data_IF_094763466977
#
_entry.id   IF_094763466977
#
_cell.length_a   1.000
_cell.length_b   1.000
_cell.length_c   1.000
_cell.angle_alpha   90.00
_cell.angle_beta   90.00
_cell.angle_gamma   90.00
#
_symmetry.space_group_name_H-M   'P 1'
#
loop_
_entity.id
_entity.type
_entity.pdbx_description
1 polymer ?
#
# COMPACT_ATOMS: atom_id res chain seq x y z
N UNK A 1 9.84 0.35 19.38
CA UNK A 1 8.98 1.37 19.93
C UNK A 1 7.44 0.90 19.18
N UNK A 2 6.79 1.32 20.07
CA UNK A 2 4.74 0.62 19.76
C UNK A 2 4.69 2.16 18.86
N UNK A 3 3.81 1.49 17.48
CA UNK A 3 3.15 2.05 16.61
C UNK A 3 1.77 2.12 16.90
N UNK A 4 1.03 3.38 16.49
CA UNK A 4 0.14 3.63 16.47
C UNK A 4 -1.07 1.98 15.41
N UNK A 5 -1.77 1.83 16.01
CA UNK A 5 -2.92 0.97 14.76
C UNK A 5 -3.13 1.65 14.15
N UNK A 6 -3.03 1.10 12.91
CA UNK A 6 -3.65 1.70 11.59
C UNK A 6 -5.19 1.47 11.33
N UNK A 7 -5.88 2.76 11.19
CA UNK A 7 -7.41 3.50 11.06
C UNK A 7 -7.63 3.03 9.62
N UNK A 8 -8.91 1.95 9.33
CA UNK A 8 -9.16 1.85 8.32
C UNK A 8 -10.35 2.38 7.93
N UNK A 9 -10.55 3.57 6.53
CA UNK A 9 -12.07 3.63 6.88
C UNK A 9 -12.75 3.44 5.57
N UNK A 10 -13.49 2.58 5.35
CA UNK A 10 -14.42 2.14 4.30
C UNK A 10 -14.49 3.03 3.20
N UNK A 11 -14.77 3.18 2.06
CA UNK A 11 -15.18 4.14 1.19
C UNK A 11 -14.37 5.22 0.83
N UNK A 12 -13.17 5.15 1.63
CA UNK A 12 -12.20 6.93 1.66
C UNK A 12 -11.12 6.49 1.52
N UNK A 13 -11.05 7.03 0.02
CA UNK A 13 -8.92 7.06 -0.06
C UNK A 13 -8.29 7.25 0.45
N UNK A 14 -7.27 6.18 1.07
CA UNK A 14 -6.05 6.36 1.89
C UNK A 14 -4.95 7.21 0.90
N UNK A 15 -3.95 7.98 1.86
CA UNK A 15 -2.59 8.26 0.84
C UNK A 15 -1.38 7.45 1.44
N UNK A 16 -1.05 6.97 0.40
CA UNK A 16 0.29 6.00 0.48
C UNK A 16 1.36 6.91 0.40
N UNK A 17 2.31 7.02 1.22
CA UNK A 17 3.35 7.32 1.02
C UNK A 17 4.90 6.28 1.11
N UNK A 18 5.42 5.90 -0.15
CA UNK A 18 6.66 5.22 -0.01
C UNK A 18 7.81 5.60 0.37
N UNK A 19 8.91 5.37 1.15
CA UNK A 19 9.86 5.64 1.33
C UNK A 19 11.15 4.68 1.65
N UNK A 20 12.41 5.38 0.92
CA UNK A 20 13.53 4.36 1.84
C UNK A 20 13.94 4.46 2.29
N UNK A 21 14.89 2.96 2.94
CA UNK A 21 15.37 2.98 4.08
C UNK A 21 16.44 3.93 4.36
N UNK A 22 16.34 4.73 6.13
CA UNK A 22 17.31 6.16 6.07
C UNK A 22 16.79 7.35 5.09
N UNK A 23 15.37 7.19 4.61
CA UNK A 23 15.33 8.60 3.80
C UNK A 23 16.42 8.40 2.58
N UNK A 24 16.94 7.30 2.23
CA UNK A 24 17.43 7.00 1.03
C UNK A 24 16.42 7.01 -0.06
N UNK A 25 16.89 7.20 -1.43
CA UNK A 25 16.48 6.85 -2.54
C UNK A 25 15.38 5.67 -2.70
N UNK A 26 14.56 5.67 -3.63
CA UNK A 26 13.02 4.94 -3.03
C UNK A 26 13.39 3.51 -4.32
N UNK A 27 13.83 4.66 -5.79
CA UNK A 27 13.68 3.62 -7.20
C UNK A 27 14.66 4.39 -7.68
N UNK A 28 15.50 3.42 -8.52
CA UNK A 28 16.88 3.78 -8.79
C UNK A 28 16.77 3.75 -9.89
N UNK A 29 15.75 3.01 -10.57
CA UNK A 29 15.47 3.31 -12.69
C UNK A 29 14.18 3.50 -12.17
N UNK A 30 13.47 4.02 -13.70
CA UNK A 30 12.37 4.07 -14.40
C UNK A 30 11.17 2.41 -13.76
N UNK A 31 11.85 1.63 -14.22
CA UNK A 31 11.76 0.02 -13.60
C UNK A 31 11.43 -0.46 -12.63
N UNK A 32 11.92 0.19 -11.39
CA UNK A 32 11.55 0.17 -9.80
C UNK A 32 10.35 0.41 -9.91
N UNK A 33 9.77 1.73 -10.23
CA UNK A 33 8.66 2.19 -9.80
C UNK A 33 7.37 1.57 -10.72
N UNK A 34 7.90 1.18 -12.02
CA UNK A 34 6.59 0.48 -12.59
C UNK A 34 6.78 -1.09 -12.01
N UNK A 35 7.51 -1.58 -11.90
CA UNK A 35 7.80 -3.02 -10.56
C UNK A 35 6.78 -2.89 -9.60
N UNK A 36 6.83 -1.74 -8.77
CA UNK A 36 6.35 -1.49 -7.67
C UNK A 36 4.45 -1.22 -7.90
N UNK A 37 4.10 -0.97 -8.86
CA UNK A 37 2.95 -0.70 -9.14
C UNK A 37 2.21 -1.67 -9.60
N UNK A 38 2.97 -2.47 -10.31
CA UNK A 38 1.99 -4.20 -10.52
C UNK A 38 1.55 -4.73 -9.17
N UNK A 39 2.98 -4.64 -8.06
CA UNK A 39 3.19 -5.61 -6.65
C UNK A 39 1.95 -4.77 -5.96
N UNK A 40 1.85 -3.97 -6.11
CA UNK A 40 0.97 -2.67 -5.43
C UNK A 40 -0.20 -3.52 -5.89
N UNK A 41 -0.69 -3.25 -7.33
CA UNK A 41 -1.84 -3.17 -7.74
C UNK A 41 -2.55 -4.24 -7.81
N UNK A 42 -1.55 -5.79 -7.48
CA UNK A 42 -1.89 -7.38 -7.31
C UNK A 42 -2.24 -6.97 -5.58
N UNK A 43 -1.20 -6.70 -4.78
CA UNK A 43 -1.57 -6.92 -3.44
C UNK A 43 -3.33 -6.06 -3.31
N UNK A 44 -3.26 -5.02 -3.96
CA UNK A 44 -4.41 -4.35 -3.40
C UNK A 44 -6.09 -5.20 -4.19
N UNK A 45 -6.01 -5.96 -5.30
CA UNK A 45 -6.98 -6.41 -5.56
C UNK A 45 -6.82 -7.81 -4.72
N UNK A 46 -5.83 -8.64 -3.91
CA UNK A 46 -6.14 -9.89 -3.51
C UNK A 46 -6.59 -9.27 -1.93
N UNK A 47 -6.26 -8.08 -1.70
CA UNK A 47 -7.14 -7.46 0.12
C UNK A 47 -8.28 -6.52 -0.17
N UNK A 48 -8.70 -6.19 -1.33
CA UNK A 48 -10.42 -5.70 -1.39
C UNK A 48 -11.19 -6.98 -1.45
N UNK A 49 -10.82 -8.28 -2.12
CA UNK A 49 -11.43 -9.24 -1.93
C UNK A 49 -11.65 -9.72 -0.52
N UNK A 50 -11.13 -8.82 0.87
CA UNK A 50 -11.13 -9.62 2.53
C UNK A 50 -12.15 -8.55 2.86
N UNK A 51 -12.57 -7.57 2.01
CA UNK A 51 -13.42 -6.69 2.93
C UNK A 51 -14.95 -6.73 2.44
N UNK A 52 -15.36 -7.38 1.20
CA UNK A 52 -16.65 -7.69 0.85
C UNK A 52 -17.38 -8.90 2.04
N UNK A 53 -17.01 -9.68 2.49
CA UNK A 53 -17.20 -10.81 3.26
C UNK A 53 -17.54 -10.70 4.50
N UNK A 54 -17.11 -9.34 5.23
CA UNK A 54 -17.15 -8.89 6.85
C UNK A 54 -18.75 -7.84 6.05
N UNK A 55 -18.73 -7.17 5.08
CA UNK A 55 -20.58 -6.66 5.44
C UNK A 55 -21.85 -7.21 4.97
N UNK A 56 -21.63 -8.58 5.08
CA UNK A 56 -23.27 -9.85 4.81
C UNK A 56 -23.21 -10.31 6.29
#
# INVERSE_FOLDING_TARGET
MARLARVVIPGHPHHVTQRGNGRGRTFFEDGDYAHYRDLLAANCRAAGNYGDSALN
#
